data_IF_951880435811
#
_entry.id   IF_951880435811
#
_cell.length_a   1.000
_cell.length_b   1.000
_cell.length_c   1.000
_cell.angle_alpha   90.00
_cell.angle_beta   90.00
_cell.angle_gamma   90.00
#
_symmetry.space_group_name_H-M   'P 1'
#
loop_
_entity.id
_entity.type
_entity.pdbx_description
1 polymer ?
#
# COMPACT_ATOMS: atom_id res chain seq x y z
N UNK A 1 65.41 -25.16 -23.78
CA UNK A 1 64.88 -25.04 -25.23
C UNK A 1 63.79 -24.13 -24.65
N UNK A 2 63.27 -23.31 -25.05
CA UNK A 2 61.97 -22.26 -25.60
C UNK A 2 61.35 -21.98 -23.74
N UNK A 3 61.69 -20.80 -23.54
CA UNK A 3 60.21 -19.24 -23.28
C UNK A 3 59.15 -20.50 -22.71
N UNK A 4 58.43 -20.15 -21.18
CA UNK A 4 57.13 -19.50 -21.07
C UNK A 4 57.08 -18.46 -20.59
N UNK A 5 56.57 -17.35 -21.15
CA UNK A 5 56.29 -15.71 -20.85
C UNK A 5 54.98 -15.65 -19.74
N UNK A 6 54.91 -14.58 -19.24
CA UNK A 6 53.66 -13.76 -18.27
C UNK A 6 53.09 -13.12 -19.47
N UNK A 7 51.35 -13.41 -19.20
CA UNK A 7 50.66 -12.01 -19.31
C UNK A 7 49.13 -12.97 -19.01
N UNK A 8 48.26 -11.44 -18.23
CA UNK A 8 46.74 -11.99 -18.03
C UNK A 8 45.98 -12.47 -18.69
N UNK A 9 44.97 -13.71 -18.00
CA UNK A 9 43.69 -13.27 -19.18
C UNK A 9 42.90 -12.27 -18.94
N UNK A 10 42.30 -11.67 -20.08
CA UNK A 10 41.14 -10.96 -19.97
C UNK A 10 39.77 -11.70 -20.00
N UNK A 11 38.56 -10.89 -19.61
CA UNK A 11 37.18 -11.49 -20.46
C UNK A 11 37.05 -12.07 -21.59
N UNK A 12 36.68 -12.98 -21.45
CA UNK A 12 36.10 -13.81 -22.62
C UNK A 12 34.08 -14.08 -22.42
N UNK A 13 33.91 -12.92 -23.44
CA UNK A 13 32.32 -13.16 -24.28
C UNK A 13 32.13 -13.81 -25.04
N UNK A 14 30.93 -14.67 -25.49
CA UNK A 14 30.16 -14.81 -26.63
C UNK A 14 30.26 -16.57 -26.57
N UNK A 15 28.61 -17.13 -27.15
CA UNK A 15 28.60 -17.02 -28.62
C UNK A 15 26.94 -17.30 -28.68
N UNK A 16 26.83 -16.22 -29.70
CA UNK A 16 25.36 -16.48 -29.86
C UNK A 16 24.90 -17.21 -31.47
N UNK A 17 23.88 -17.83 -31.18
CA UNK A 17 22.83 -18.63 -32.66
C UNK A 17 21.82 -18.82 -32.07
N UNK A 18 20.11 -18.55 -32.91
CA UNK A 18 20.17 -17.81 -34.33
C UNK A 18 18.50 -17.85 -34.60
N UNK A 19 17.95 -17.25 -35.31
CA UNK A 19 16.65 -16.52 -35.10
C UNK A 19 15.35 -17.73 -35.93
N UNK A 20 14.16 -16.98 -35.80
CA UNK A 20 13.09 -17.26 -36.63
C UNK A 20 12.18 -16.55 -36.18
N UNK A 21 10.78 -16.15 -37.45
CA UNK A 21 11.20 -15.82 -38.71
C UNK A 21 10.35 -14.05 -39.01
N UNK A 22 11.15 -13.29 -39.79
CA UNK A 22 10.60 -11.97 -40.20
C UNK A 22 9.59 -12.52 -41.42
N UNK A 23 7.75 -11.76 -40.71
CA UNK A 23 7.55 -11.48 -42.04
C UNK A 23 7.38 -9.97 -42.25
N UNK A 24 7.61 -8.79 -43.47
CA UNK A 24 7.93 -8.19 -43.48
C UNK A 24 6.30 -7.19 -43.83
N UNK A 25 6.89 -6.17 -43.57
CA UNK A 25 5.79 -5.11 -44.82
C UNK A 25 4.36 -4.76 -44.14
N UNK A 26 3.89 -3.70 -43.59
CA UNK A 26 3.62 -2.36 -44.08
C UNK A 26 3.42 -1.25 -44.01
N UNK A 27 3.65 -0.20 -44.46
CA UNK A 27 3.48 1.16 -44.13
C UNK A 27 3.77 1.52 -42.91
N UNK A 28 5.01 2.32 -42.70
CA UNK A 28 5.58 3.78 -42.06
C UNK A 28 4.16 4.52 -43.26
N UNK A 29 2.76 5.15 -42.93
CA UNK A 29 1.84 5.59 -43.30
C UNK A 29 2.35 7.16 -42.30
N UNK A 30 1.68 8.32 -43.61
CA UNK A 30 2.09 9.48 -42.80
C UNK A 30 1.52 9.78 -41.69
N UNK A 31 2.21 10.54 -40.77
CA UNK A 31 1.17 11.25 -39.64
C UNK A 31 0.00 11.73 -39.73
N UNK A 32 -1.13 10.88 -39.40
CA UNK A 32 -2.41 10.85 -39.70
C UNK A 32 -3.13 12.02 -38.83
N UNK A 33 -4.28 12.75 -38.77
CA UNK A 33 -4.20 14.04 -37.38
C UNK A 33 -5.04 12.87 -36.67
N UNK A 34 -4.56 13.60 -35.26
CA UNK A 34 -4.68 12.69 -34.21
C UNK A 34 -5.90 12.90 -33.97
N UNK A 35 -7.15 13.43 -34.65
CA UNK A 35 -8.25 13.13 -34.39
C UNK A 35 -9.14 11.60 -34.98
N UNK A 36 -8.08 10.88 -36.38
CA UNK A 36 -8.42 9.56 -36.61
C UNK A 36 -8.05 8.71 -36.30
N UNK A 37 -6.69 8.59 -35.72
CA UNK A 37 -6.97 7.31 -34.22
C UNK A 37 -7.00 7.26 -33.32
N UNK A 38 -8.00 8.64 -32.52
CA UNK A 38 -8.74 8.38 -31.37
C UNK A 38 -9.99 7.91 -31.64
N UNK A 39 -11.13 7.85 -32.85
CA UNK A 39 -12.20 7.66 -33.44
C UNK A 39 -12.01 6.20 -33.60
N UNK A 40 -10.96 6.21 -34.40
CA UNK A 40 -10.78 4.63 -34.61
C UNK A 40 -10.82 3.78 -32.95
N UNK A 41 -9.80 3.76 -32.10
CA UNK A 41 -10.21 3.30 -30.76
C UNK A 41 -10.91 3.42 -30.30
N UNK A 42 -12.13 4.49 -29.80
CA UNK A 42 -13.15 4.39 -29.85
C UNK A 42 -14.13 3.13 -30.13
N UNK A 43 -14.31 3.13 -31.78
CA UNK A 43 -15.06 2.67 -32.57
C UNK A 43 -14.24 0.41 -32.20
N UNK A 44 -12.86 0.44 -31.95
CA UNK A 44 -12.66 -0.72 -31.74
C UNK A 44 -12.53 -0.81 -30.10
N UNK A 45 -12.99 -0.10 -28.99
CA UNK A 45 -13.16 -0.20 -28.03
C UNK A 45 -14.65 -0.57 -27.77
N UNK A 46 -15.58 -0.09 -28.60
CA UNK A 46 -16.90 -0.78 -28.87
C UNK A 46 -17.09 -1.86 -29.29
N UNK A 47 -15.97 -2.64 -30.35
CA UNK A 47 -16.22 -3.90 -30.80
C UNK A 47 -15.26 -4.83 -29.96
N UNK A 48 -14.58 -4.38 -28.80
CA UNK A 48 -13.56 -5.27 -27.90
C UNK A 48 -13.66 -5.60 -26.87
N UNK A 49 -14.63 -3.96 -25.70
CA UNK A 49 -14.63 -3.97 -24.65
C UNK A 49 -13.35 -3.38 -24.36
N UNK A 50 -12.47 -3.35 -24.88
CA UNK A 50 -11.36 -2.45 -24.69
C UNK A 50 -11.07 -1.51 -24.86
N UNK A 51 -10.96 0.00 -24.11
CA UNK A 51 -10.83 0.89 -24.53
C UNK A 51 -9.37 1.57 -23.98
N UNK A 52 -8.19 1.48 -25.08
CA UNK A 52 -6.75 2.20 -25.34
C UNK A 52 -6.58 3.59 -25.90
N UNK A 53 -6.59 5.39 -24.71
CA UNK A 53 -6.56 6.02 -25.50
C UNK A 53 -4.97 6.62 -24.66
N UNK A 54 -4.13 5.52 -23.95
CA UNK A 54 -2.81 5.89 -24.00
C UNK A 54 -2.10 6.93 -24.87
N UNK A 55 -1.51 8.14 -24.10
CA UNK A 55 -0.12 8.70 -24.62
C UNK A 55 -0.64 9.69 -25.49
N UNK A 56 -2.23 9.83 -25.71
CA UNK A 56 -2.88 10.92 -26.31
C UNK A 56 -2.62 12.61 -26.13
N UNK A 57 -2.04 12.64 -24.88
CA UNK A 57 -1.97 14.03 -24.49
C UNK A 57 -3.03 14.87 -24.28
N UNK A 58 -4.33 14.08 -23.95
CA UNK A 58 -5.84 14.43 -23.73
C UNK A 58 -5.75 15.07 -22.41
N UNK A 59 -6.57 15.99 -22.29
CA UNK A 59 -6.72 16.89 -21.04
C UNK A 59 -7.90 16.69 -20.33
N UNK A 60 -9.13 16.44 -21.82
CA UNK A 60 -10.52 16.17 -21.06
C UNK A 60 -10.36 14.68 -21.73
N UNK A 61 -11.59 13.92 -21.37
CA UNK A 61 -12.42 12.83 -22.05
C UNK A 61 -12.63 12.80 -23.90
N UNK A 62 -12.29 12.25 -24.34
CA UNK A 62 -13.32 12.62 -25.99
C UNK A 62 -14.30 12.87 -25.48
N UNK A 63 -15.34 13.97 -26.27
CA UNK A 63 -16.84 13.90 -26.20
C UNK A 63 -17.42 13.35 -27.46
N UNK A 64 -16.77 12.80 -28.29
CA UNK A 64 -16.78 11.67 -29.40
C UNK A 64 -17.36 10.52 -28.92
N UNK A 65 -16.74 9.91 -27.81
CA UNK A 65 -17.27 8.79 -27.03
C UNK A 65 -18.36 8.57 -26.80
N UNK A 66 -19.42 9.80 -26.45
CA UNK A 66 -20.73 9.92 -25.99
C UNK A 66 -21.90 9.43 -27.38
N UNK A 67 -20.84 9.02 -28.89
CA UNK A 67 -21.21 8.71 -30.20
C UNK A 67 -21.07 6.95 -29.75
N UNK A 68 -20.31 6.57 -28.83
CA UNK A 68 -19.68 5.11 -29.41
C UNK A 68 -20.64 4.17 -28.00
N UNK A 69 -20.78 2.90 -28.08
CA UNK A 69 -22.14 2.38 -26.86
C UNK A 69 -20.42 1.72 -26.23
N UNK A 70 -20.18 1.93 -24.87
CA UNK A 70 -18.72 1.51 -24.71
C UNK A 70 -19.18 0.78 -23.25
N UNK A 71 -20.70 0.77 -22.76
CA UNK A 71 -20.79 0.28 -21.38
C UNK A 71 -20.62 -0.94 -21.42
N UNK A 72 -20.21 -2.28 -22.41
CA UNK A 72 -19.22 -3.23 -22.16
C UNK A 72 -17.85 -3.33 -22.00
N UNK A 73 -17.28 -2.06 -21.53
CA UNK A 73 -16.01 -1.99 -21.45
C UNK A 73 -15.86 -2.66 -20.16
N UNK A 74 -14.79 -3.51 -20.50
CA UNK A 74 -13.92 -4.44 -19.65
C UNK A 74 -12.63 -4.00 -18.74
N UNK A 75 -11.88 -2.76 -20.04
CA UNK A 75 -10.61 -2.69 -19.65
C UNK A 75 -10.01 -1.03 -20.07
N UNK A 76 -10.07 -0.23 -19.52
CA UNK A 76 -9.74 0.77 -19.61
C UNK A 76 -8.81 1.53 -19.64
N UNK A 77 -7.73 1.75 -20.27
CA UNK A 77 -6.66 2.38 -20.67
C UNK A 77 -6.29 4.05 -20.79
N UNK A 78 -6.38 4.89 -20.34
CA UNK A 78 -6.60 6.13 -19.93
C UNK A 78 -5.09 6.87 -19.87
N UNK A 79 -3.93 6.01 -19.46
CA UNK A 79 -2.74 5.93 -19.39
C UNK A 79 -1.78 7.46 -20.19
N UNK A 80 -0.58 7.82 -19.53
CA UNK A 80 0.12 8.93 -20.18
C UNK A 80 -0.42 10.10 -20.63
N UNK A 81 -1.37 10.53 -20.46
CA UNK A 81 -2.50 11.46 -21.03
C UNK A 81 -1.90 12.96 -19.80
N UNK A 82 -2.78 14.10 -19.88
CA UNK A 82 -2.87 15.24 -19.11
C UNK A 82 -4.35 15.81 -18.33
N UNK A 83 -4.96 14.04 -18.19
CA UNK A 83 -6.17 14.51 -17.47
C UNK A 83 -5.73 15.07 -15.80
N UNK A 84 -7.06 16.10 -15.75
CA UNK A 84 -7.00 17.01 -14.13
C UNK A 84 -7.56 16.12 -13.07
N UNK A 85 -8.77 15.36 -13.56
CA UNK A 85 -9.31 14.60 -12.69
C UNK A 85 -10.26 13.51 -13.49
N UNK A 86 -10.66 12.79 -12.64
CA UNK A 86 -11.40 11.18 -13.33
C UNK A 86 -12.48 11.89 -13.89
N UNK A 87 -12.50 11.20 -15.59
CA UNK A 87 -13.37 11.99 -16.30
C UNK A 87 -14.79 10.85 -15.55
N UNK A 88 -16.27 12.01 -15.90
CA UNK A 88 -17.34 11.77 -15.38
C UNK A 88 -17.87 10.39 -16.26
N UNK A 89 -17.49 10.16 -17.20
CA UNK A 89 -17.76 8.90 -18.55
C UNK A 89 -17.66 8.19 -18.19
N UNK A 90 -16.33 7.82 -17.42
CA UNK A 90 -16.11 6.75 -16.56
C UNK A 90 -16.95 6.37 -15.96
N UNK A 91 -17.43 6.33 -15.32
CA UNK A 91 -18.74 6.50 -14.17
C UNK A 91 -19.30 5.70 -14.53
N UNK A 92 -19.95 6.29 -15.77
CA UNK A 92 -20.85 4.80 -16.74
C UNK A 92 -20.35 3.73 -17.62
N UNK A 93 -19.18 3.05 -16.99
CA UNK A 93 -18.45 1.75 -17.89
C UNK A 93 -18.52 0.84 -16.89
N UNK A 94 -19.76 0.55 -16.29
CA UNK A 94 -20.20 -0.72 -15.28
C UNK A 94 -19.84 -1.98 -15.06
N UNK A 95 -19.25 -2.35 -16.32
CA UNK A 95 -18.65 -3.39 -16.62
C UNK A 95 -16.95 -3.51 -16.60
N UNK A 96 -16.25 -2.61 -16.24
CA UNK A 96 -14.98 -2.08 -16.05
C UNK A 96 -14.71 -2.99 -14.85
N UNK A 97 -13.60 -3.89 -15.35
CA UNK A 97 -12.53 -4.52 -14.41
C UNK A 97 -11.23 -3.75 -14.19
N UNK A 98 -10.93 -3.46 -14.88
CA UNK A 98 -9.60 -2.71 -14.84
C UNK A 98 -9.42 -1.26 -15.48
N UNK A 99 -9.02 -0.31 -14.72
CA UNK A 99 -8.76 1.26 -15.20
C UNK A 99 -7.34 1.71 -14.47
N UNK A 100 -6.91 1.86 -15.81
CA UNK A 100 -5.11 2.47 -15.94
C UNK A 100 -5.58 3.94 -16.36
N UNK A 101 -5.21 4.90 -14.67
CA UNK A 101 -5.12 6.39 -15.21
C UNK A 101 -3.45 6.69 -15.03
N UNK A 102 -2.44 5.93 -14.90
CA UNK A 102 -1.01 5.67 -14.56
C UNK A 102 -0.38 7.20 -15.26
N UNK A 103 0.22 8.18 -14.62
CA UNK A 103 1.06 9.18 -15.43
C UNK A 103 -0.07 10.49 -16.03
N UNK A 104 -1.00 10.60 -14.94
CA UNK A 104 -1.86 11.50 -15.54
C UNK A 104 -1.13 12.93 -14.71
N UNK A 105 -2.52 14.39 -14.40
CA UNK A 105 -2.40 14.93 -13.60
C UNK A 105 -3.86 15.02 -12.39
N UNK A 106 -3.96 13.99 -12.10
CA UNK A 106 -4.99 13.71 -11.89
C UNK A 106 -5.23 14.40 -10.18
N UNK A 107 -5.98 15.67 -10.01
CA UNK A 107 -6.23 16.19 -8.39
C UNK A 107 -7.22 15.17 -7.85
N UNK A 108 -8.35 14.90 -8.35
CA UNK A 108 -9.74 14.54 -7.66
C UNK A 108 -10.17 13.56 -8.50
N UNK A 109 -11.05 12.27 -7.49
CA UNK A 109 -11.30 11.12 -8.07
C UNK A 109 -13.14 11.39 -7.51
N UNK A 110 -14.27 11.70 -8.43
CA UNK A 110 -15.52 12.03 -8.34
C UNK A 110 -15.96 10.77 -7.51
N UNK A 111 -17.47 10.85 -6.78
CA UNK A 111 -17.74 10.23 -6.01
C UNK A 111 -18.32 8.93 -6.42
N UNK A 112 -18.97 8.72 -7.99
CA UNK A 112 -19.35 8.38 -8.95
C UNK A 112 -18.61 6.79 -9.11
N UNK A 113 -17.33 6.93 -8.69
CA UNK A 113 -16.29 5.83 -8.77
C UNK A 113 -17.35 4.40 -8.57
N UNK A 114 -17.74 4.62 -7.37
CA UNK A 114 -18.15 3.87 -6.24
C UNK A 114 -19.79 3.04 -7.41
N UNK A 115 -20.05 3.59 -8.46
CA UNK A 115 -20.61 2.53 -9.43
C UNK A 115 -19.75 1.51 -9.82
N UNK A 116 -18.76 1.62 -9.68
CA UNK A 116 -17.64 0.48 -10.99
C UNK A 116 -17.90 -0.91 -9.83
N UNK A 117 -18.98 -1.49 -9.88
CA UNK A 117 -18.74 -2.78 -8.74
C UNK A 117 -18.20 -3.90 -9.60
N UNK A 118 -17.74 -3.90 -10.91
CA UNK A 118 -16.59 -4.86 -11.60
C UNK A 118 -15.05 -4.33 -11.39
N UNK A 119 -14.75 -3.15 -10.93
CA UNK A 119 -13.42 -2.78 -10.94
C UNK A 119 -12.59 -3.54 -10.32
N UNK A 120 -11.52 -4.77 -10.24
CA UNK A 120 -10.77 -5.23 -9.52
C UNK A 120 -9.32 -4.83 -10.02
N UNK A 121 -9.13 -3.81 -10.30
CA UNK A 121 -7.51 -3.27 -10.53
C UNK A 121 -7.88 -2.15 -10.58
N UNK A 122 -7.06 -1.13 -9.86
CA UNK A 122 -7.09 0.75 -10.63
C UNK A 122 -5.64 0.97 -9.92
N UNK A 123 -4.96 1.25 -10.99
CA UNK A 123 -4.11 2.34 -11.07
C UNK A 123 -4.44 3.68 -11.07
N UNK A 124 -3.75 4.47 -10.04
CA UNK A 124 -3.77 6.07 -10.40
C UNK A 124 -2.16 6.56 -9.69
N UNK A 125 -1.71 5.77 -10.24
CA UNK A 125 0.26 6.03 -10.07
C UNK A 125 0.69 7.16 -10.47
N UNK A 126 1.54 8.11 -10.18
CA UNK A 126 1.94 9.05 -10.91
C UNK A 126 1.16 9.98 -11.69
N UNK A 127 0.71 10.62 -10.10
CA UNK A 127 -0.41 11.59 -10.29
C UNK A 127 -0.12 12.69 -9.17
N UNK A 128 -1.49 13.21 -8.50
CA UNK A 128 -1.43 15.00 -8.22
C UNK A 128 -2.12 14.66 -6.81
N UNK A 129 -2.77 13.60 -6.87
CA UNK A 129 -3.96 13.18 -5.46
C UNK A 129 -3.43 13.56 -4.21
N UNK A 130 -3.69 14.49 -3.92
CA UNK A 130 -3.49 14.64 -2.08
C UNK A 130 -4.44 14.05 -1.23
N UNK A 131 -5.55 13.59 -1.88
CA UNK A 131 -6.27 12.71 -0.78
C UNK A 131 -7.03 11.58 -1.40
N UNK A 132 -7.05 10.39 -1.08
CA UNK A 132 -7.95 8.96 -1.39
C UNK A 132 -9.13 9.10 -1.17
N UNK A 133 -10.44 9.49 -2.01
CA UNK A 133 -11.62 9.88 -1.39
C UNK A 133 -12.04 8.21 -1.17
N UNK A 134 -12.74 8.48 -0.15
CA UNK A 134 -13.58 7.34 0.55
C UNK A 134 -14.65 6.28 -0.39
N UNK A 135 -14.70 7.05 -1.02
CA UNK A 135 -15.63 6.34 -2.37
C UNK A 135 -15.03 4.83 -3.27
N UNK A 136 -13.36 5.16 -3.40
CA UNK A 136 -12.63 4.00 -3.75
C UNK A 136 -12.45 2.80 -3.03
N UNK A 137 -12.98 2.93 -1.63
CA UNK A 137 -12.72 2.02 -0.60
C UNK A 137 -13.81 1.59 -0.73
N UNK A 138 -14.99 1.87 -1.46
CA UNK A 138 -16.47 0.70 -1.41
C UNK A 138 -16.45 -0.11 -2.56
N UNK A 139 -15.29 0.05 -3.73
CA UNK A 139 -14.95 -1.04 -4.77
C UNK A 139 -14.71 -2.29 -4.32
N UNK A 140 -14.71 -3.09 -4.74
CA UNK A 140 -14.54 -4.68 -4.77
C UNK A 140 -12.98 -5.05 -5.61
N UNK A 141 -11.97 -3.59 -5.13
CA UNK A 141 -10.51 -3.95 -5.67
C UNK A 141 -9.99 -5.17 -4.63
N UNK A 142 -9.23 -5.22 -6.27
CA UNK A 142 -8.21 -6.67 -5.83
C UNK A 142 -6.67 -5.61 -5.59
N UNK A 143 -6.62 -5.01 -6.63
CA UNK A 143 -5.21 -4.57 -6.55
C UNK A 143 -5.52 -2.62 -6.64
N UNK A 144 -4.66 -1.88 -5.71
CA UNK A 144 -5.08 -0.87 -6.20
C UNK A 144 -3.43 0.17 -6.42
N UNK A 145 -3.08 0.76 -6.76
CA UNK A 145 -1.84 1.34 -6.79
C UNK A 145 -1.84 2.81 -6.95
N UNK A 146 -1.66 3.50 -6.08
CA UNK A 146 -1.59 4.90 -5.88
C UNK A 146 -0.27 5.74 -5.51
N UNK A 147 0.88 4.72 -6.01
CA UNK A 147 2.23 5.25 -6.13
C UNK A 147 2.41 6.48 -6.49
N UNK A 148 3.55 7.13 -6.06
CA UNK A 148 3.76 8.84 -6.65
C UNK A 148 3.02 9.33 -6.70
N UNK A 149 2.10 9.67 -5.95
CA UNK A 149 0.96 10.63 -5.45
C UNK A 149 1.72 11.96 -4.47
N UNK A 150 0.46 12.74 -3.87
CA UNK A 150 0.83 13.72 -2.54
C UNK A 150 -0.25 13.34 -1.58
N UNK A 151 -0.36 12.03 -1.17
CA UNK A 151 -1.14 11.80 -0.02
C UNK A 151 -0.74 11.65 1.04
N UNK A 152 -1.25 12.80 1.95
CA UNK A 152 -1.00 12.57 2.96
C UNK A 152 -1.15 11.71 4.33
N UNK A 153 -2.65 11.53 3.82
CA UNK A 153 -2.90 9.75 4.61
C UNK A 153 -3.76 9.60 3.52
N UNK A 154 -3.91 8.11 4.41
CA UNK A 154 -4.63 6.97 4.05
C UNK A 154 -6.28 6.98 4.66
N UNK A 155 -7.58 7.02 3.85
CA UNK A 155 -9.07 7.26 4.85
C UNK A 155 -9.23 5.79 5.78
N UNK A 156 -9.98 6.15 6.81
CA UNK A 156 -10.15 4.72 7.29
C UNK A 156 -11.51 3.60 6.99
N UNK A 157 -11.88 4.53 5.38
CA UNK A 157 -12.76 3.42 4.99
C UNK A 157 -12.10 2.74 4.27
N UNK A 158 -10.58 2.62 4.43
CA UNK A 158 -9.41 2.24 3.58
C UNK A 158 -9.67 0.41 4.34
N UNK A 159 -10.02 0.08 4.90
CA UNK A 159 -10.41 -1.40 5.86
C UNK A 159 -11.41 -2.15 5.05
N UNK A 160 -12.58 -1.37 4.24
CA UNK A 160 -13.91 -1.74 3.47
C UNK A 160 -13.25 -2.67 2.37
N UNK A 161 -12.22 -2.79 2.19
CA UNK A 161 -11.75 -3.06 0.81
C UNK A 161 -11.16 -4.10 1.05
N UNK A 162 -12.01 -5.51 1.36
CA UNK A 162 -12.00 -6.88 1.70
C UNK A 162 -11.21 -7.88 1.19
N UNK A 163 -11.36 -7.22 -0.28
CA UNK A 163 -10.94 -8.48 -1.68
C UNK A 163 -9.40 -7.89 -1.58
N UNK A 164 -9.15 -6.62 -1.19
CA UNK A 164 -7.67 -6.09 -1.49
C UNK A 164 -6.60 -7.36 -1.33
N UNK A 165 -5.69 -7.36 -2.40
CA UNK A 165 -5.05 -8.36 -2.12
C UNK A 165 -3.57 -7.45 -2.54
N UNK A 166 -3.11 -6.66 -3.19
CA UNK A 166 -2.16 -5.96 -3.25
C UNK A 166 -2.31 -4.39 -3.49
N UNK A 167 -1.80 -3.41 -2.42
CA UNK A 167 -1.74 -2.25 -1.84
C UNK A 167 0.05 -1.24 -2.15
N UNK A 168 -0.09 -0.74 -3.27
CA UNK A 168 0.87 0.09 -3.39
C UNK A 168 0.55 2.10 -3.66
N UNK A 169 1.19 2.35 -2.21
CA UNK A 169 0.82 3.66 -1.60
C UNK A 169 2.62 4.61 -1.63
N UNK A 170 3.62 3.73 -2.31
CA UNK A 170 4.96 4.15 -2.19
C UNK A 170 4.83 5.65 -2.65
N UNK A 171 6.07 6.49 -2.40
CA UNK A 171 6.11 7.76 -2.45
C UNK A 171 5.69 8.40 -2.98
N UNK A 172 4.48 8.77 -1.69
CA UNK A 172 3.90 9.99 -1.02
C UNK A 172 4.16 10.87 -0.02
N UNK A 173 2.97 11.28 0.83
CA UNK A 173 3.49 12.05 1.86
C UNK A 173 2.96 11.59 3.37
N UNK A 174 2.90 10.17 3.29
CA UNK A 174 1.79 9.73 4.15
C UNK A 174 2.46 9.04 6.03
N UNK A 175 1.21 10.17 6.71
CA UNK A 175 2.55 10.39 7.98
C UNK A 175 2.12 9.46 8.87
N UNK A 176 0.97 8.75 8.49
CA UNK A 176 0.70 7.27 9.57
C UNK A 176 -0.30 6.60 8.63
N UNK A 177 -0.48 5.05 9.09
CA UNK A 177 -1.33 4.30 8.61
C UNK A 177 -2.70 3.72 9.35
N UNK A 178 -3.91 4.03 9.30
CA UNK A 178 -4.46 4.18 9.83
C UNK A 178 -5.18 2.82 10.40
N UNK A 179 -5.14 2.74 11.54
CA UNK A 179 -5.71 1.10 12.50
C UNK A 179 -6.56 0.32 11.51
N UNK A 180 -7.74 0.57 10.54
CA UNK A 180 -8.08 -0.08 9.77
C UNK A 180 -7.39 -0.71 9.22
N UNK A 181 -6.47 -0.41 8.83
CA UNK A 181 -6.01 -1.47 7.32
C UNK A 181 -5.32 -2.70 8.25
N UNK A 182 -5.73 -3.53 9.77
CA UNK A 182 -5.85 -4.11 9.87
C UNK A 182 -6.91 -5.43 9.68
N UNK A 183 -8.03 -4.69 8.96
CA UNK A 183 -9.31 -5.46 8.65
C UNK A 183 -9.04 -5.78 6.74
N UNK A 184 -7.89 -5.51 6.07
CA UNK A 184 -7.58 -5.85 5.07
C UNK A 184 -7.36 -7.89 4.96
N UNK A 185 -8.11 -8.25 5.33
CA UNK A 185 -7.94 -9.91 5.60
C UNK A 185 -7.66 -10.70 4.16
N UNK A 186 -7.53 -9.86 3.04
CA UNK A 186 -6.90 -10.23 1.68
C UNK A 186 -5.74 -9.81 1.61
N UNK A 187 -5.21 -8.95 2.05
CA UNK A 187 -4.22 -8.07 2.05
C UNK A 187 -2.66 -8.92 1.68
N UNK A 188 -1.84 -9.02 0.84
CA UNK A 188 -0.85 -10.03 0.75
C UNK A 188 0.47 -9.04 0.48
N UNK A 189 0.22 -8.11 -0.13
CA UNK A 189 1.90 -7.10 -0.61
C UNK A 189 1.29 -5.72 -0.34
N UNK A 190 2.11 -5.01 0.46
CA UNK A 190 1.87 -4.04 1.37
C UNK A 190 2.81 -3.09 1.04
N UNK A 191 2.79 -1.76 0.01
CA UNK A 191 4.39 -0.79 -0.01
C UNK A 191 4.14 0.32 0.32
N UNK A 192 4.66 0.59 1.22
CA UNK A 192 4.37 1.50 1.49
C UNK A 192 5.82 2.85 1.69
N UNK A 193 7.01 2.28 0.40
CA UNK A 193 8.04 2.98 0.40
C UNK A 193 8.24 4.50 0.34
N UNK A 194 9.01 5.15 0.74
CA UNK A 194 9.47 6.62 0.90
C UNK A 194 8.38 7.51 1.01
N UNK A 195 7.84 7.22 2.19
CA UNK A 195 6.58 7.76 3.15
C UNK A 195 7.26 8.81 3.65
N UNK A 196 6.56 9.24 4.87
CA UNK A 196 6.78 10.25 6.04
C UNK A 196 6.41 9.44 7.69
N UNK A 197 6.28 8.45 7.19
CA UNK A 197 5.57 7.18 8.23
C UNK A 197 6.13 7.10 9.78
N UNK A 198 5.88 7.30 10.89
CA UNK A 198 6.89 7.79 12.43
C UNK A 198 6.70 6.31 12.97
N UNK A 199 5.45 5.87 13.16
CA UNK A 199 4.88 4.75 14.16
C UNK A 199 4.08 3.99 12.91
N UNK A 200 4.54 2.33 12.76
CA UNK A 200 3.29 1.43 12.69
C UNK A 200 2.42 1.14 13.49
N UNK A 201 1.08 0.93 12.94
CA UNK A 201 -0.30 0.50 13.74
C UNK A 201 0.24 -1.31 13.88
N UNK A 202 -0.37 -1.64 15.65
CA UNK A 202 0.03 -2.92 15.75
C UNK A 202 -0.90 -4.03 14.88
N UNK A 203 -2.07 -2.95 14.03
CA UNK A 203 -3.40 -4.29 13.45
C UNK A 203 -2.68 -4.40 12.10
N UNK A 204 -1.49 -4.29 12.14
CA UNK A 204 -0.64 -4.56 10.65
C UNK A 204 -0.19 -6.16 10.91
N UNK A 205 -0.23 -6.68 12.55
CA UNK A 205 0.17 -7.81 12.53
C UNK A 205 -0.65 -8.85 12.42
N UNK A 206 -2.22 -8.63 12.23
CA UNK A 206 -3.39 -9.64 12.40
C UNK A 206 -3.48 -10.09 10.67
N UNK A 207 -2.33 -9.06 9.93
CA UNK A 207 -2.51 -9.82 8.18
C UNK A 207 -1.92 -10.32 7.67
N UNK A 208 -2.25 -11.49 6.62
CA UNK A 208 -1.57 -12.48 6.27
C UNK A 208 -1.03 -11.86 5.28
N UNK A 209 0.15 -10.88 5.38
CA UNK A 209 1.01 -10.58 4.49
C UNK A 209 2.18 -11.04 4.77
N UNK A 210 2.90 -11.18 2.77
CA UNK A 210 3.64 -11.80 2.00
C UNK A 210 5.45 -10.91 1.77
N UNK A 211 4.93 -9.70 1.33
CA UNK A 211 5.54 -8.84 1.37
C UNK A 211 4.86 -7.56 1.91
N UNK A 212 6.43 -6.92 2.35
CA UNK A 212 5.89 -5.41 3.29
C UNK A 212 7.17 -5.01 3.25
N UNK A 213 7.04 -3.87 2.87
CA UNK A 213 8.09 -2.72 1.86
C UNK A 213 7.34 -1.44 2.86
N UNK A 214 8.22 -1.04 3.50
CA UNK A 214 8.39 0.31 4.64
C UNK A 214 9.57 1.00 4.42
N UNK A 215 10.83 1.12 3.23
CA UNK A 215 11.82 1.91 3.27
C UNK A 215 11.53 3.04 3.29
N UNK A 216 12.33 3.54 3.58
CA UNK A 216 12.55 5.13 3.46
C UNK A 216 11.40 6.15 3.48
N UNK A 217 11.50 5.39 5.03
CA UNK A 217 10.42 6.17 5.94
C UNK A 217 10.85 6.66 7.35
N UNK A 218 10.40 6.98 8.23
CA UNK A 218 10.72 7.75 9.85
C UNK A 218 10.65 6.99 10.86
N UNK A 219 10.21 5.15 10.66
CA UNK A 219 10.30 4.51 11.67
C UNK A 219 10.88 4.73 12.37
N UNK A 220 10.90 4.44 13.81
CA UNK A 220 11.79 4.53 14.85
C UNK A 220 12.15 2.78 15.34
N UNK A 221 10.36 1.98 15.70
CA UNK A 221 10.35 0.66 16.44
C UNK A 221 9.47 0.13 15.73
N UNK A 222 9.71 -1.26 15.12
CA UNK A 222 9.38 -2.75 14.83
C UNK A 222 8.08 -2.99 16.09
N UNK A 223 6.66 -2.45 16.03
CA UNK A 223 6.17 -3.59 17.16
C UNK A 223 6.21 -5.04 17.52
N UNK A 224 6.49 -5.51 18.73
CA UNK A 224 6.71 -6.78 18.91
C UNK A 224 5.65 -7.76 18.49
N UNK A 225 4.84 -7.32 18.56
CA UNK A 225 3.63 -8.26 17.64
C UNK A 225 3.72 -8.52 16.33
N UNK A 226 4.20 -7.99 15.70
CA UNK A 226 5.03 -8.62 14.73
C UNK A 226 5.51 -9.45 14.39
N UNK A 227 6.00 -10.36 15.79
CA UNK A 227 6.53 -11.17 15.39
C UNK A 227 5.56 -12.44 15.03
N UNK A 228 3.89 -12.08 15.17
CA UNK A 228 2.88 -12.95 14.45
C UNK A 228 2.80 -12.73 13.28
N UNK A 229 3.16 -12.45 12.19
CA UNK A 229 3.31 -11.88 10.87
C UNK A 229 4.52 -13.29 10.12
N UNK A 230 3.75 -14.76 10.99
CA UNK A 230 4.34 -15.84 10.12
C UNK A 230 4.06 -15.92 8.67
N UNK A 231 3.43 -15.29 7.50
CA UNK A 231 3.48 -15.53 6.05
C UNK A 231 4.50 -15.03 5.47
N UNK A 232 5.02 -13.73 6.23
CA UNK A 232 5.85 -12.85 5.50
C UNK A 232 7.06 -13.68 5.30
N UNK A 233 7.04 -13.12 3.51
CA UNK A 233 8.16 -13.30 3.24
C UNK A 233 9.35 -12.50 2.84
N UNK A 234 8.86 -11.40 2.43
CA UNK A 234 9.90 -10.33 2.02
C UNK A 234 9.40 -9.24 2.96
N UNK A 235 10.65 -9.10 3.73
CA UNK A 235 10.57 -7.41 4.47
C UNK A 235 11.43 -6.46 4.50
N UNK A 236 10.78 -5.42 3.63
CA UNK A 236 11.82 -4.22 3.50
C UNK A 236 11.65 -3.21 4.21
N UNK A 237 13.25 -2.87 4.73
CA UNK A 237 12.73 -1.35 6.22
C UNK A 237 14.37 -0.81 5.63
N UNK A 238 14.64 -0.59 4.75
CA UNK A 238 15.72 0.09 4.63
C UNK A 238 15.93 1.14 5.07
N UNK A 239 16.99 2.56 4.87
CA UNK A 239 16.61 3.86 5.24
C UNK A 239 15.29 4.27 6.10
N UNK A 240 15.34 3.91 7.31
CA UNK A 240 14.63 4.73 8.61
C UNK A 240 15.44 4.69 9.73
N UNK A 241 15.21 5.39 10.39
CA UNK A 241 15.93 5.34 11.75
C UNK A 241 15.20 4.72 13.24
N UNK A 242 15.56 3.80 12.65
CA UNK A 242 15.21 2.53 13.67
C UNK A 242 16.12 2.34 15.04
N UNK A 243 15.48 2.33 16.23
CA UNK A 243 16.26 2.25 17.45
C UNK A 243 15.63 0.89 17.90
N UNK A 244 14.59 0.09 17.79
CA UNK A 244 14.48 -1.18 17.90
C UNK A 244 13.48 -1.48 16.53
N UNK A 245 13.97 -2.42 16.07
CA UNK A 245 15.57 -3.34 16.27
C UNK A 245 16.34 -2.61 16.39
N UNK A 246 17.56 -3.18 16.67
CA UNK A 246 18.77 -2.14 16.45
C UNK A 246 19.42 -2.53 15.29
N UNK A 247 20.61 -1.68 14.50
CA UNK A 247 20.61 -1.95 12.94
C UNK A 247 21.64 -2.73 12.91
N UNK A 248 22.00 -3.18 13.47
CA UNK A 248 22.93 -4.92 13.39
C UNK A 248 22.12 -5.81 13.41
N UNK A 249 20.89 -5.67 13.90
CA UNK A 249 19.80 -7.12 14.13
C UNK A 249 19.28 -6.69 12.05
N UNK A 250 18.74 -5.68 12.13
CA UNK A 250 18.27 -5.12 10.85
C UNK A 250 18.94 -5.79 9.83
N UNK A 251 20.21 -5.19 9.55
CA UNK A 251 21.21 -6.18 8.44
C UNK A 251 21.02 -7.37 7.88
N UNK A 252 20.86 -8.26 9.06
CA UNK A 252 20.82 -9.83 8.91
C UNK A 252 19.22 -10.01 8.65
N UNK A 253 18.74 -9.37 8.32
CA UNK A 253 17.32 -9.57 7.49
C UNK A 253 16.38 -10.31 8.40
N UNK A 254 15.02 -10.29 7.92
CA UNK A 254 13.86 -10.65 8.70
C UNK A 254 13.90 -11.88 9.43
N UNK A 255 14.84 -12.99 9.50
CA UNK A 255 14.54 -13.76 10.69
C UNK A 255 14.94 -13.59 11.89
N UNK A 256 16.37 -12.61 11.47
CA UNK A 256 17.05 -11.93 13.00
C UNK A 256 16.19 -11.05 13.59
N UNK A 257 15.29 -9.87 12.71
CA UNK A 257 14.19 -9.27 13.08
C UNK A 257 13.30 -9.79 14.09
N UNK A 258 12.49 -10.96 13.50
CA UNK A 258 11.76 -11.65 14.08
C UNK A 258 12.02 -12.41 15.73
N UNK A 259 13.28 -12.91 15.14
CA UNK A 259 14.01 -13.37 16.58
C UNK A 259 14.55 -12.57 17.83
N UNK A 260 14.57 -11.07 17.44
CA UNK A 260 14.78 -10.25 18.15
C UNK A 260 13.31 -9.59 19.09
N UNK A 261 12.33 -10.18 18.16
CA UNK A 261 11.16 -9.17 18.51
C UNK A 261 10.23 -10.26 19.20
N UNK A 262 10.47 -11.41 19.18
CA UNK A 262 10.34 -12.69 20.04
C UNK A 262 10.86 -13.11 21.36
N UNK A 263 12.24 -12.66 21.22
CA UNK A 263 12.87 -12.17 22.96
C UNK A 263 12.47 -11.73 23.48
N UNK A 264 12.16 -10.57 23.18
CA UNK A 264 11.55 -8.93 23.58
C UNK A 264 10.75 -8.78 24.23
N UNK A 265 9.38 -9.38 23.13
CA UNK A 265 8.06 -10.35 23.92
C UNK A 265 8.33 -10.81 25.42
N UNK A 266 9.17 -11.77 24.86
CA UNK A 266 9.43 -12.95 26.69
C UNK A 266 10.12 -12.18 27.41
N UNK A 267 10.20 -10.55 27.45
CA UNK A 267 11.26 -9.47 28.60
C UNK A 267 10.00 -8.76 28.83
N UNK A 268 8.90 -8.45 28.13
CA UNK A 268 8.27 -7.82 28.35
C UNK A 268 6.93 -8.58 29.58
N UNK A 269 7.04 -9.81 29.40
CA UNK A 269 6.18 -10.73 29.92
C UNK A 269 6.69 -10.97 31.45
N UNK A 270 7.98 -10.84 31.81
CA UNK A 270 8.29 -11.33 32.75
C UNK A 270 8.24 -9.78 33.84
N UNK A 271 7.69 -8.91 33.80
CA UNK A 271 7.43 -7.81 34.44
C UNK A 271 5.98 -7.32 34.22
N UNK A 272 4.96 -7.84 35.54
CA UNK A 272 4.18 -7.34 35.49
C UNK A 272 3.82 -6.82 36.85
N UNK A 273 4.76 -7.25 38.25
CA UNK A 273 4.41 -7.23 39.36
C UNK A 273 5.07 -7.13 39.98
N UNK A 274 6.36 -6.07 39.65
CA UNK A 274 7.24 -5.78 41.13
C UNK A 274 7.75 -4.64 41.69
N UNK A 275 6.43 -3.62 41.37
CA UNK A 275 6.40 -2.41 41.46
C UNK A 275 5.20 -2.02 42.29
N UNK A 276 4.71 -2.73 43.05
CA UNK A 276 3.94 -2.80 43.99
C UNK A 276 3.64 -3.57 45.09
N UNK A 277 4.62 -3.70 45.89
CA UNK A 277 4.31 -3.97 47.43
C UNK A 277 5.62 -3.83 48.38
N UNK A 278 5.79 -2.64 48.65
CA UNK A 278 6.79 -2.10 50.35
C UNK A 278 6.20 -0.25 50.39
N UNK A 279 5.27 -0.11 50.61
CA UNK A 279 4.99 0.22 51.51
C UNK A 279 3.56 0.47 52.84
N UNK A 280 4.11 0.69 53.73
CA UNK A 280 2.78 0.53 54.74
C UNK A 280 2.71 -1.24 55.76
N UNK A 281 3.53 -1.07 56.83
CA UNK A 281 3.39 -2.16 57.79
C UNK A 281 1.98 -1.38 58.71
N UNK A 282 1.55 -2.14 58.94
CA UNK A 282 0.05 -1.55 60.01
C UNK A 282 0.50 -1.65 61.57
N UNK A 283 0.75 -0.73 62.29
CA UNK A 283 0.52 -0.10 63.55
C UNK A 283 -0.63 -1.40 64.36
N UNK A 284 -0.05 -2.26 65.06
CA UNK A 284 -1.43 -2.92 66.48
C UNK A 284 -1.89 -2.27 66.81
N UNK A 285 -3.53 -2.62 66.77
CA UNK A 285 -4.12 -3.08 68.06
C UNK A 285 -4.86 -1.90 69.16
N UNK A 286 -5.99 -1.47 69.20
CA UNK A 286 -6.38 -0.69 70.00
C UNK A 286 -7.40 -2.25 69.99
N UNK A 287 -7.86 -2.82 71.32
CA UNK A 287 -8.82 -3.50 72.34
C UNK A 287 -8.84 -3.61 73.94
N UNK A 288 -9.22 -3.17 74.47
CA UNK A 288 -10.65 -3.15 74.92
C UNK A 288 -11.30 -3.30 76.17
N UNK A 289 -12.82 -2.62 76.87
CA UNK A 289 -12.86 -2.53 77.64
C UNK A 289 -12.69 -1.62 78.63
N UNK A 290 -14.03 -0.46 79.03
CA UNK A 290 -14.89 -0.79 80.17
C UNK A 290 -16.12 0.24 80.21
N UNK A 291 -17.19 0.09 80.51
CA UNK A 291 -18.16 0.22 80.64
C UNK A 291 -19.10 -0.76 82.08
N UNK A 292 -18.95 -0.13 82.80
CA UNK A 292 -20.24 0.29 83.37
C UNK A 292 -21.43 1.31 84.14
N UNK A 293 -22.47 1.51 83.71
CA UNK A 293 -23.62 1.44 84.34
C UNK A 293 -23.80 3.32 85.52
N UNK A 294 -24.99 3.67 85.39
CA UNK A 294 -25.82 4.46 86.36
C UNK A 294 -25.45 5.38 87.54
N UNK A 295 -25.89 6.21 87.28
CA UNK A 295 -27.00 6.91 88.39
C UNK A 295 -26.82 8.34 88.20
N UNK A 296 -28.25 9.48 87.88
CA UNK A 296 -28.97 9.24 89.02
C UNK A 296 -29.14 10.82 89.51
N UNK A 297 -30.13 11.65 89.32
CA UNK A 297 -30.44 12.20 90.03
C UNK A 297 -30.08 13.65 90.25
N UNK A 298 -30.45 14.99 89.84
CA UNK A 298 -30.95 16.36 90.99
C UNK A 298 -29.57 16.75 91.71
N UNK A 299 -29.26 18.43 91.47
CA UNK A 299 -30.70 19.32 91.78
C UNK A 299 -29.82 20.60 90.93
#
# INVERSE_FOLDING_TARGET
>A
MAALGAEPLRLQLAPAAAPQPSLLALSSGPSLPPNRGLERALEEAAGSGTLSLSGRKLKEFPRTAANYDLTDTVHADLSKNRLMDVPHEVVHLVSLETLNLYHNCIRSIPDGVISLQSLTALNISRNQLSVLPACVCGLPLRVLNASNNKLNALPESIGQLSSLMELDVSCNEITALPRHIGRLRALRELNVRRNLICVLPEDLADLPLVKFDFSCNKVSTIPVCYRKMSRLQSLQLENNPLQSPPAQICIKGKVHIFKYLSLEACRGDKMPDALYLHDQKPHPRFRDDWTPAADGLSV
#
